data_IF_102495465759
#
_entry.id   IF_102495465759
#
_cell.length_a   1.000
_cell.length_b   1.000
_cell.length_c   1.000
_cell.angle_alpha   90.00
_cell.angle_beta   90.00
_cell.angle_gamma   90.00
#
_symmetry.space_group_name_H-M   'P 1'
#
loop_
_entity.id
_entity.type
_entity.pdbx_description
1 polymer ?
#
# COMPACT_ATOMS: atom_id res chain seq x y z
N UNK A 1 41.86 -27.96 -2.24
CA UNK A 1 41.02 -27.78 -1.00
C UNK A 1 40.60 -26.20 -1.14
N UNK A 2 41.45 -25.34 -1.32
CA UNK A 2 40.99 -23.73 -1.04
C UNK A 2 39.55 -23.48 -1.98
N UNK A 3 39.50 -23.86 -2.86
CA UNK A 3 38.09 -23.78 -3.98
C UNK A 3 36.74 -24.19 -3.64
N UNK A 4 36.88 -25.19 -2.75
CA UNK A 4 36.03 -26.21 -1.54
C UNK A 4 35.59 -24.99 -0.58
N UNK A 5 36.41 -24.52 -0.06
CA UNK A 5 35.90 -23.55 1.07
C UNK A 5 35.49 -22.43 0.93
N UNK A 6 35.69 -21.87 -0.34
CA UNK A 6 34.82 -20.71 -1.18
C UNK A 6 33.36 -20.57 -1.47
N UNK A 7 32.80 -22.14 -1.75
CA UNK A 7 31.91 -22.24 -2.53
C UNK A 7 31.03 -22.72 -0.88
N UNK A 8 31.85 -23.20 -0.07
CA UNK A 8 31.08 -23.47 1.35
C UNK A 8 31.26 -22.22 2.35
N UNK A 9 31.29 -21.22 2.40
CA UNK A 9 31.62 -19.89 3.17
C UNK A 9 30.51 -18.61 2.44
N UNK A 10 30.20 -19.45 0.90
CA UNK A 10 29.06 -18.45 0.14
C UNK A 10 27.92 -18.71 0.26
N UNK A 11 27.66 -20.17 0.71
CA UNK A 11 26.47 -20.57 1.21
C UNK A 11 25.89 -20.16 2.55
N UNK A 12 27.16 -19.98 3.63
CA UNK A 12 26.69 -19.64 4.74
C UNK A 12 26.25 -17.82 4.44
N UNK A 13 26.37 -17.28 3.99
CA UNK A 13 25.94 -15.80 3.53
C UNK A 13 25.09 -15.31 3.27
N UNK A 14 24.06 -16.99 2.71
CA UNK A 14 22.46 -16.30 2.27
C UNK A 14 21.73 -16.46 3.59
N UNK A 15 21.53 -15.80 4.57
CA UNK A 15 20.69 -15.43 5.68
C UNK A 15 19.28 -15.72 4.81
N UNK A 16 18.62 -16.61 5.22
CA UNK A 16 17.44 -16.84 4.53
C UNK A 16 16.46 -15.12 4.63
N UNK A 17 16.64 -14.94 3.90
CA UNK A 17 15.78 -13.65 3.14
C UNK A 17 14.39 -14.00 3.47
N UNK A 18 13.85 -13.19 4.46
CA UNK A 18 12.15 -13.86 4.53
C UNK A 18 11.28 -12.74 3.17
N UNK A 19 11.01 -13.52 2.01
CA UNK A 19 10.44 -13.48 1.26
C UNK A 19 9.28 -12.40 1.34
N UNK A 20 9.61 -11.26 0.79
CA UNK A 20 9.31 -9.68 0.78
C UNK A 20 7.45 -10.66 0.82
N UNK A 21 6.62 -10.00 1.84
CA UNK A 21 5.12 -10.01 1.60
C UNK A 21 4.57 -8.54 0.87
N UNK A 22 5.31 -7.84 0.13
CA UNK A 22 4.59 -7.34 -0.82
C UNK A 22 6.12 -6.00 -1.64
N UNK A 23 5.66 -6.25 -3.26
CA UNK A 23 6.84 -5.43 -3.98
C UNK A 23 6.15 -4.30 -4.24
N UNK A 24 7.07 -3.01 -4.43
CA UNK A 24 5.92 -1.93 -5.35
C UNK A 24 7.53 -1.58 -6.52
N UNK A 25 6.70 -1.25 -7.57
CA UNK A 25 7.61 -0.29 -8.50
C UNK A 25 7.15 0.66 -8.20
N UNK A 26 7.95 1.98 -8.26
CA UNK A 26 7.17 3.49 -8.48
C UNK A 26 8.14 3.76 -9.91
N UNK A 27 7.61 4.04 -10.97
CA UNK A 27 7.65 4.29 -12.41
C UNK A 27 7.42 5.99 -12.06
N UNK A 28 7.99 6.53 -13.59
CA UNK A 28 7.68 8.08 -13.66
C UNK A 28 6.67 8.27 -13.94
N UNK A 29 5.05 7.54 -14.32
CA UNK A 29 4.35 8.19 -13.50
C UNK A 29 3.53 8.70 -12.76
N UNK A 30 4.02 7.70 -11.88
CA UNK A 30 4.02 8.36 -9.93
C UNK A 30 4.95 9.55 -9.75
N UNK A 31 6.04 8.73 -10.03
CA UNK A 31 7.15 9.75 -9.40
C UNK A 31 7.23 11.48 -10.03
N UNK A 32 6.62 11.54 -10.65
CA UNK A 32 5.93 12.99 -11.63
C UNK A 32 4.79 14.02 -11.26
N UNK A 33 3.91 13.03 -10.57
CA UNK A 33 3.03 14.02 -9.67
C UNK A 33 3.56 14.53 -8.22
N UNK A 34 4.90 14.63 -8.07
CA UNK A 34 5.95 15.37 -7.10
C UNK A 34 5.25 17.22 -7.41
N UNK A 35 4.68 16.68 -8.92
CA UNK A 35 4.46 18.67 -9.53
C UNK A 35 3.42 18.76 -9.07
N UNK A 36 2.15 18.03 -8.78
CA UNK A 36 0.84 18.67 -8.51
C UNK A 36 1.17 18.87 -6.75
N UNK A 37 2.07 18.02 -6.03
CA UNK A 37 2.27 17.91 -4.68
C UNK A 37 2.90 19.36 -4.32
N UNK A 38 3.63 19.78 -4.80
CA UNK A 38 4.42 21.64 -4.66
C UNK A 38 3.45 22.04 -4.60
N UNK A 39 2.22 22.39 -5.28
CA UNK A 39 0.76 23.43 -4.83
C UNK A 39 -0.08 23.36 -3.74
N UNK A 40 -0.33 21.30 -3.78
CA UNK A 40 -1.25 21.99 -2.66
C UNK A 40 -0.56 21.42 -0.97
N UNK A 41 0.53 21.66 -0.51
CA UNK A 41 1.88 20.67 0.28
C UNK A 41 1.96 22.34 0.86
N UNK A 42 2.08 23.33 0.42
CA UNK A 42 2.71 24.80 0.37
C UNK A 42 4.51 24.49 -0.11
N UNK A 43 4.52 23.68 -0.51
CA UNK A 43 6.30 23.31 -1.08
C UNK A 43 6.86 24.64 -1.61
N UNK A 44 5.90 25.36 -2.33
CA UNK A 44 6.42 26.46 -2.67
C UNK A 44 6.69 27.55 -2.19
N UNK A 45 5.80 27.83 -1.13
CA UNK A 45 6.00 29.18 0.00
C UNK A 45 7.54 28.64 0.85
N UNK A 46 7.67 27.23 1.20
CA UNK A 46 8.57 26.95 1.60
C UNK A 46 10.10 26.67 0.88
N UNK A 47 9.80 26.88 -0.28
CA UNK A 47 10.99 26.42 -1.36
C UNK A 47 11.27 28.20 -1.80
N UNK A 48 10.67 28.97 -1.58
CA UNK A 48 10.53 30.60 -1.70
C UNK A 48 11.54 30.96 -0.46
N UNK A 49 10.57 30.52 1.00
CA UNK A 49 11.21 31.08 2.48
C UNK A 49 12.82 31.05 2.24
N UNK A 50 13.23 29.35 2.27
CA UNK A 50 14.47 29.00 2.21
C UNK A 50 15.12 29.54 1.26
N UNK A 51 14.85 29.73 -0.16
CA UNK A 51 15.67 30.55 -0.99
C UNK A 51 15.89 32.01 -0.36
N UNK A 52 14.74 32.92 0.51
CA UNK A 52 15.40 33.96 1.31
C UNK A 52 16.11 33.73 2.71
N UNK A 53 16.47 32.69 2.67
CA UNK A 53 17.18 33.10 3.88
C UNK A 53 18.46 33.62 4.02
N UNK A 54 19.05 33.93 5.06
CA UNK A 54 20.42 34.44 5.26
C UNK A 54 21.56 33.04 5.35
N UNK A 55 21.58 32.91 4.39
CA UNK A 55 23.03 31.37 5.03
C UNK A 55 23.91 31.85 5.78
N UNK A 56 24.36 30.96 6.64
CA UNK A 56 25.84 31.11 7.20
C UNK A 56 27.27 30.93 6.38
N UNK A 57 27.70 31.96 6.05
CA UNK A 57 29.20 32.18 5.55
C UNK A 57 28.91 32.60 4.24
N UNK A 58 27.47 33.08 3.75
CA UNK A 58 27.25 33.68 2.78
C UNK A 58 27.92 34.77 2.74
N UNK A 59 28.97 35.36 1.14
CA UNK A 59 29.87 36.26 1.14
C UNK A 59 28.91 37.58 0.72
N UNK A 60 28.91 39.28 1.67
CA UNK A 60 28.18 39.82 1.10
C UNK A 60 28.51 40.44 -0.48
N UNK A 61 26.94 40.66 -1.64
CA UNK A 61 27.24 40.38 -2.42
C UNK A 61 27.68 41.78 -2.96
N UNK A 62 28.78 41.81 -4.11
CA UNK A 62 29.62 42.57 -4.49
C UNK A 62 27.91 43.77 -5.61
N UNK A 63 27.92 44.59 -4.89
CA UNK A 63 27.21 44.79 -6.05
C UNK A 63 25.11 45.09 -5.55
N UNK A 64 24.95 44.31 -4.92
CA UNK A 64 23.59 44.12 -4.03
C UNK A 64 23.43 44.72 -2.78
N UNK A 65 22.58 44.97 -1.78
CA UNK A 65 22.44 45.13 -0.74
C UNK A 65 21.12 45.12 -0.16
N UNK A 66 20.70 44.46 0.62
CA UNK A 66 19.11 43.73 1.42
C UNK A 66 18.51 42.91 -0.03
N UNK A 67 19.18 42.28 -0.31
CA UNK A 67 18.87 41.31 -1.50
C UNK A 67 17.64 40.36 -0.46
N UNK A 68 16.51 40.29 -1.24
CA UNK A 68 15.41 39.21 -0.63
C UNK A 68 14.75 38.76 -1.89
N UNK A 69 14.59 37.64 -1.95
CA UNK A 69 13.53 36.98 -2.65
C UNK A 69 11.96 37.10 -2.43
N UNK A 70 11.41 37.79 -3.80
CA UNK A 70 10.00 38.39 -3.57
C UNK A 70 9.21 37.26 -3.70
N UNK A 71 9.19 36.31 -4.80
CA UNK A 71 8.48 35.35 -5.17
C UNK A 71 9.27 34.05 -5.68
N UNK A 72 8.72 32.85 -6.12
CA UNK A 72 9.58 31.84 -6.86
C UNK A 72 7.76 31.29 -7.39
N UNK A 73 8.24 31.30 -8.60
CA UNK A 73 7.36 30.25 -10.23
C UNK A 73 7.00 29.26 -9.84
N UNK A 74 6.01 28.40 -10.05
CA UNK A 74 5.91 27.10 -9.72
C UNK A 74 6.85 26.62 -11.10
N UNK A 75 7.35 25.70 -10.62
CA UNK A 75 8.55 25.18 -11.79
C UNK A 75 7.61 23.98 -12.23
N UNK A 76 8.73 23.99 -13.80
CA UNK A 76 8.20 22.97 -14.01
C UNK A 76 9.58 21.31 -14.18
N UNK A 77 9.20 20.36 -13.32
CA UNK A 77 9.84 19.67 -13.08
C UNK A 77 10.10 18.12 -14.30
N UNK A 78 11.21 17.93 -14.50
CA UNK A 78 11.12 16.89 -15.32
C UNK A 78 12.21 15.77 -14.36
N UNK A 79 12.17 14.62 -14.69
CA UNK A 79 12.91 13.52 -13.37
C UNK A 79 13.18 12.55 -14.76
N UNK A 80 14.26 11.95 -14.28
CA UNK A 80 14.91 10.46 -14.83
C UNK A 80 15.46 9.86 -13.86
N UNK A 81 15.43 8.32 -13.83
CA UNK A 81 16.17 7.84 -13.12
C UNK A 81 17.44 7.63 -13.49
N UNK A 82 18.46 7.06 -12.66
CA UNK A 82 19.74 6.84 -12.80
C UNK A 82 20.05 5.65 -12.19
N UNK A 83 19.87 4.66 -12.82
CA UNK A 83 20.45 2.84 -12.69
C UNK A 83 21.43 3.15 -11.17
N UNK A 84 21.21 2.52 -9.79
CA UNK A 84 22.23 2.21 -9.30
C UNK A 84 22.43 3.49 -7.98
N UNK A 85 21.62 4.56 -8.21
CA UNK A 85 21.36 6.03 -7.89
C UNK A 85 21.06 6.88 -7.37
N UNK A 86 20.02 6.65 -7.94
CA UNK A 86 18.27 7.67 -7.86
C UNK A 86 17.73 8.13 -9.02
N UNK A 87 17.42 9.59 -8.81
CA UNK A 87 16.58 10.42 -9.52
C UNK A 87 17.77 11.53 -9.91
N UNK A 88 17.55 11.90 -11.36
CA UNK A 88 18.47 12.84 -11.96
C UNK A 88 16.96 14.13 -12.51
N UNK A 89 17.25 14.71 -11.60
CA UNK A 89 15.76 16.00 -11.93
C UNK A 89 16.52 17.37 -12.61
N UNK A 90 15.40 18.05 -13.67
CA UNK A 90 16.10 19.15 -14.04
C UNK A 90 14.77 19.71 -13.91
N UNK A 91 15.20 21.36 -12.96
CA UNK A 91 13.56 22.30 -12.63
C UNK A 91 13.92 23.19 -13.36
N UNK A 92 12.76 23.95 -14.06
CA UNK A 92 12.63 25.54 -14.97
C UNK A 92 11.81 26.04 -13.91
N UNK A 93 12.33 27.44 -13.25
CA UNK A 93 11.70 28.03 -12.57
C UNK A 93 11.60 29.86 -12.93
N UNK A 94 10.88 30.30 -12.35
CA UNK A 94 11.46 31.47 -12.22
C UNK A 94 11.49 32.23 -11.18
N UNK A 95 11.88 33.26 -10.49
CA UNK A 95 12.05 33.54 -9.49
C UNK A 95 12.35 35.29 -9.58
N UNK A 96 11.79 36.21 -8.27
CA UNK A 96 12.09 37.88 -8.75
C UNK A 96 12.84 37.89 -7.20
N UNK A 97 13.73 38.74 -7.72
CA UNK A 97 14.96 38.95 -6.60
C UNK A 97 15.10 40.80 -6.44
N UNK A 98 14.18 41.27 -5.28
CA UNK A 98 14.81 42.47 -4.92
C UNK A 98 16.04 43.08 -4.29
N UNK A 99 16.27 44.13 -4.08
CA UNK A 99 17.13 44.53 -2.97
C UNK A 99 17.23 45.98 -3.45
N UNK A 100 18.91 46.39 -3.15
CA UNK A 100 18.84 47.83 -3.55
C UNK A 100 20.58 47.72 -4.19
N UNK A 101 20.06 47.98 -5.29
CA UNK A 101 21.49 48.84 -6.59
C UNK A 101 22.89 48.80 -5.90
N UNK A 102 23.80 48.83 -6.38
CA UNK A 102 25.12 49.54 -6.06
C UNK A 102 25.14 51.52 -6.28
N UNK A 103 23.79 51.79 -6.85
CA UNK A 103 23.59 53.21 -7.18
C UNK A 103 22.67 53.54 -6.03
N UNK A 104 22.56 52.68 -4.96
CA UNK A 104 21.88 52.76 -3.83
C UNK A 104 19.57 52.65 -4.09
N UNK A 105 19.62 52.48 -5.84
CA UNK A 105 18.26 52.92 -5.87
C UNK A 105 17.28 51.36 -6.23
N UNK A 106 16.11 51.39 -5.67
CA UNK A 106 15.25 50.03 -5.40
C UNK A 106 15.50 49.48 -7.03
N UNK A 107 16.17 48.04 -6.90
CA UNK A 107 16.56 46.97 -8.31
C UNK A 107 15.68 45.49 -7.43
N UNK A 108 14.93 45.22 -9.17
CA UNK A 108 14.18 44.13 -8.87
C UNK A 108 14.30 43.57 -10.22
N UNK A 109 15.03 42.05 -10.13
CA UNK A 109 15.17 41.14 -11.06
C UNK A 109 14.49 40.29 -11.11
N UNK A 110 13.83 39.77 -12.30
CA UNK A 110 13.30 39.01 -12.78
C UNK A 110 14.35 37.73 -13.26
N UNK A 111 14.53 36.68 -12.98
CA UNK A 111 15.09 35.43 -13.70
C UNK A 111 14.74 34.31 -13.83
N UNK A 112 14.56 33.88 -15.10
CA UNK A 112 14.38 32.23 -15.23
C UNK A 112 15.30 31.65 -15.45
N UNK A 113 15.36 30.19 -14.50
CA UNK A 113 16.12 29.13 -14.27
C UNK A 113 16.49 27.89 -14.67
N UNK A 114 16.95 27.22 -14.74
CA UNK A 114 17.17 25.96 -15.41
C UNK A 114 17.78 25.29 -14.14
N UNK A 115 17.52 24.13 -13.04
CA UNK A 115 18.40 23.67 -11.91
C UNK A 115 18.52 22.01 -12.43
N UNK A 116 19.16 21.85 -12.35
CA UNK A 116 20.20 20.26 -12.78
C UNK A 116 20.41 20.01 -11.18
N UNK A 117 20.24 18.59 -10.80
CA UNK A 117 20.84 17.91 -9.90
C UNK A 117 20.17 16.54 -9.55
N UNK A 118 21.81 15.93 -8.97
CA UNK A 118 21.34 14.23 -8.65
C UNK A 118 21.20 13.85 -7.50
N UNK A 119 19.88 13.36 -7.37
CA UNK A 119 18.92 13.28 -6.11
C UNK A 119 19.16 11.45 -5.74
N UNK A 120 20.79 11.63 -5.29
CA UNK A 120 20.75 10.00 -4.69
C UNK A 120 20.22 9.38 -3.64
N UNK A 121 19.63 8.29 -3.99
CA UNK A 121 18.78 7.37 -2.79
C UNK A 121 19.56 6.96 -1.82
N UNK A 122 19.76 6.94 -1.12
CA UNK A 122 20.39 6.67 0.37
C UNK A 122 19.85 6.10 1.42
N UNK A 123 20.80 5.16 2.21
CA UNK A 123 19.80 5.03 3.54
C UNK A 123 20.87 5.68 4.76
N UNK A 124 19.84 6.10 5.29
CA UNK A 124 19.71 6.98 6.42
C UNK A 124 20.59 5.87 7.92
N UNK A 125 21.81 6.43 8.27
CA UNK A 125 22.10 5.53 8.78
C UNK A 125 21.71 5.26 10.50
N UNK A 126 21.29 6.50 11.23
CA UNK A 126 20.24 6.99 12.34
C UNK A 126 19.71 6.14 12.05
N UNK A 127 18.55 6.75 11.39
CA UNK A 127 16.81 6.25 10.80
C UNK A 127 16.73 4.71 10.72
N UNK A 128 17.90 4.37 9.84
CA UNK A 128 17.60 3.32 8.80
C UNK A 128 16.89 3.42 7.85
N UNK A 129 15.97 4.55 7.73
CA UNK A 129 15.00 4.45 6.39
C UNK A 129 15.67 5.43 5.13
N UNK A 130 15.16 5.12 4.18
CA UNK A 130 15.39 5.21 2.82
C UNK A 130 15.69 7.00 2.84
N UNK A 131 16.55 7.67 2.21
CA UNK A 131 16.68 9.34 1.84
C UNK A 131 17.34 9.60 0.90
N UNK A 132 16.46 10.57 -0.20
CA UNK A 132 16.93 11.31 -1.25
C UNK A 132 17.71 12.39 -0.42
N UNK A 133 19.02 11.96 -1.14
CA UNK A 133 20.28 13.67 -1.10
C UNK A 133 20.48 14.46 -2.28
N UNK A 134 20.07 15.25 -2.76
CA UNK A 134 20.68 16.65 -3.95
C UNK A 134 22.54 16.31 -3.74
N UNK A 135 23.03 15.79 -4.99
CA UNK A 135 24.45 16.01 -5.28
C UNK A 135 24.36 16.81 -6.95
N UNK A 136 25.73 17.29 -6.79
CA UNK A 136 25.85 18.26 -8.44
C UNK A 136 24.60 19.46 -8.47
N UNK A 137 24.60 19.62 -7.05
CA UNK A 137 22.98 21.21 -8.17
C UNK A 137 24.02 22.01 -8.73
N UNK A 138 23.29 22.58 -10.14
CA UNK A 138 23.85 23.62 -10.96
C UNK A 138 22.66 24.14 -11.29
N UNK A 139 23.08 25.34 -10.84
CA UNK A 139 21.78 26.42 -11.66
C UNK A 139 22.08 27.47 -12.66
N UNK A 140 21.34 27.28 -13.60
CA UNK A 140 21.83 27.73 -14.93
C UNK A 140 20.81 29.31 -14.98
N UNK A 141 21.66 30.03 -15.37
CA UNK A 141 20.39 31.59 -16.21
C UNK A 141 20.40 31.64 -17.24
N UNK A 142 18.76 31.40 -17.35
CA UNK A 142 17.79 31.33 -19.06
C UNK A 142 17.66 32.68 -19.38
N UNK A 143 17.34 33.45 -18.51
CA UNK A 143 17.22 34.70 -18.93
C UNK A 143 16.50 35.53 -17.68
N UNK A 144 17.01 36.98 -18.04
CA UNK A 144 17.27 37.64 -16.88
C UNK A 144 16.26 39.35 -17.11
N UNK A 145 15.66 39.86 -16.63
CA UNK A 145 14.88 41.10 -16.56
C UNK A 145 15.18 41.68 -15.22
N UNK A 146 15.68 43.32 -15.62
CA UNK A 146 16.12 44.30 -14.59
C UNK A 146 15.55 45.25 -15.07
N UNK A 147 15.34 46.16 -13.57
CA UNK A 147 14.89 47.67 -13.94
C UNK A 147 15.89 48.40 -13.57
N UNK A 148 17.23 48.09 -13.78
CA UNK A 148 18.46 49.17 -14.38
C UNK A 148 18.11 50.13 -14.75
N UNK A 149 19.00 51.65 -14.39
CA UNK A 149 18.85 52.35 -15.79
C UNK A 149 19.21 52.05 -17.25
N UNK A 150 18.53 52.18 -18.12
CA UNK A 150 18.73 51.84 -19.63
C UNK A 150 20.03 53.00 -20.50
N UNK A 151 20.71 53.36 -19.22
CA UNK A 151 21.41 54.55 -19.20
C UNK A 151 22.82 53.93 -19.09
N UNK A 152 22.73 52.71 -18.52
CA UNK A 152 23.80 52.04 -17.97
C UNK A 152 24.98 51.19 -19.31
N UNK A 153 25.89 51.59 -19.22
CA UNK A 153 26.78 50.86 -20.01
C UNK A 153 26.54 49.16 -20.10
N UNK A 154 26.27 48.07 -21.12
CA UNK A 154 26.23 46.98 -21.73
C UNK A 154 27.08 46.16 -20.63
N UNK A 155 27.83 46.35 -20.50
CA UNK A 155 29.71 45.68 -20.33
C UNK A 155 29.43 45.96 -18.70
N UNK A 156 28.75 46.48 -17.75
CA UNK A 156 28.49 46.65 -16.57
C UNK A 156 27.19 46.20 -16.01
N UNK A 157 26.26 46.19 -16.58
CA UNK A 157 24.87 45.38 -16.73
C UNK A 157 25.23 43.75 -16.85
N UNK A 158 26.11 43.49 -17.95
CA UNK A 158 26.77 42.22 -18.15
C UNK A 158 27.61 41.57 -17.34
N UNK A 159 28.51 42.64 -16.63
CA UNK A 159 29.68 42.31 -15.95
C UNK A 159 29.15 41.63 -14.56
N UNK A 160 27.88 42.56 -13.91
CA UNK A 160 26.83 41.68 -12.96
C UNK A 160 26.01 40.89 -13.01
N UNK A 161 25.24 40.76 -14.46
CA UNK A 161 24.29 39.46 -14.38
C UNK A 161 25.76 38.97 -14.21
N UNK A 162 26.92 38.78 -14.85
CA UNK A 162 27.94 37.20 -14.94
C UNK A 162 28.41 37.10 -13.81
N UNK A 163 28.81 37.75 -12.99
CA UNK A 163 29.56 37.81 -11.85
C UNK A 163 28.58 37.73 -10.42
N UNK A 164 27.99 38.41 -10.47
CA UNK A 164 26.87 38.34 -9.16
C UNK A 164 25.72 37.31 -9.17
N UNK A 165 25.11 37.42 -10.11
CA UNK A 165 23.92 36.41 -10.38
C UNK A 165 24.47 34.87 -10.35
N UNK A 166 25.43 34.74 -11.32
CA UNK A 166 25.46 33.41 -11.49
C UNK A 166 26.52 32.45 -9.73
N UNK A 167 26.89 33.67 -8.93
CA UNK A 167 27.21 33.47 -7.64
C UNK A 167 26.93 33.14 -7.17
N UNK A 168 25.35 34.19 -6.68
CA UNK A 168 24.17 34.24 -5.86
C UNK A 168 23.15 33.17 -6.06
N UNK A 169 22.47 32.93 -7.29
CA UNK A 169 21.66 32.12 -7.63
C UNK A 169 22.23 30.53 -7.20
N UNK A 170 22.98 29.60 -6.97
CA UNK A 170 23.34 28.46 -6.41
C UNK A 170 23.23 28.28 -5.08
N UNK A 171 23.56 29.18 -4.41
CA UNK A 171 23.24 29.79 -3.19
C UNK A 171 21.82 29.67 -2.23
N UNK A 172 21.29 30.08 -2.87
CA UNK A 172 19.40 30.50 -3.04
C UNK A 172 18.70 28.91 -3.74
N UNK A 173 18.95 28.62 -4.41
CA UNK A 173 17.95 27.94 -5.22
C UNK A 173 18.66 25.92 -4.74
N UNK A 174 19.91 25.86 -4.30
CA UNK A 174 20.10 24.40 -3.89
C UNK A 174 19.55 24.49 -2.85
N UNK A 175 19.81 25.06 -1.91
CA UNK A 175 19.50 24.75 -0.39
C UNK A 175 17.25 24.93 -0.04
N UNK A 176 17.03 25.35 -1.30
CA UNK A 176 15.76 25.22 -1.67
C UNK A 176 15.41 23.94 -2.30
N UNK A 177 15.91 23.21 -3.07
CA UNK A 177 15.67 21.81 -3.51
C UNK A 177 15.65 21.29 -2.56
N UNK A 178 16.48 21.07 -1.75
CA UNK A 178 17.28 20.26 -0.23
C UNK A 178 16.10 20.15 0.67
N UNK A 179 15.43 21.62 0.81
CA UNK A 179 14.68 21.57 1.92
C UNK A 179 13.00 20.74 0.95
N UNK A 180 13.02 20.60 -0.28
CA UNK A 180 11.96 20.19 -0.77
C UNK A 180 12.23 18.23 -0.35
N UNK A 181 13.19 18.44 -1.01
CA UNK A 181 13.40 16.89 -0.29
C UNK A 181 13.71 16.20 1.09
N UNK A 182 13.51 17.25 2.23
CA UNK A 182 12.87 16.45 3.66
C UNK A 182 11.51 16.77 3.44
N UNK A 183 10.59 17.20 2.72
CA UNK A 183 9.03 16.78 2.74
C UNK A 183 9.47 15.35 2.01
N UNK A 184 9.53 15.26 0.72
CA UNK A 184 9.61 14.00 0.34
C UNK A 184 10.12 12.48 1.04
N UNK A 185 11.50 12.86 2.00
CA UNK A 185 12.40 11.98 2.76
C UNK A 185 11.43 11.73 3.97
N UNK A 186 10.40 12.64 4.40
CA UNK A 186 9.35 12.27 5.44
C UNK A 186 8.38 11.56 5.07
N UNK A 187 8.06 11.21 3.64
CA UNK A 187 6.99 10.08 2.87
C UNK A 187 7.63 8.46 3.68
N UNK A 188 9.11 8.72 3.60
CA UNK A 188 9.26 7.17 3.50
C UNK A 188 8.93 6.95 5.18
N UNK A 189 8.73 7.74 6.25
CA UNK A 189 8.78 7.31 7.69
C UNK A 189 7.35 6.94 8.06
N UNK A 190 6.57 7.61 7.38
CA UNK A 190 5.15 6.62 7.16
C UNK A 190 4.82 5.90 6.58
N UNK A 191 5.47 5.07 6.11
CA UNK A 191 5.77 3.76 5.52
C UNK A 191 5.36 2.48 6.60
N UNK A 192 6.22 2.80 7.78
CA UNK A 192 6.69 1.90 9.32
C UNK A 192 5.28 2.21 10.06
N UNK A 193 4.33 3.35 9.84
CA UNK A 193 3.14 2.99 10.83
C UNK A 193 2.42 2.35 10.59
N UNK A 194 1.97 1.80 11.76
CA UNK A 194 1.02 0.86 12.19
C UNK A 194 -0.46 0.93 11.78
N UNK A 195 -0.90 0.22 10.50
CA UNK A 195 -2.41 0.89 9.93
C UNK A 195 -3.45 -0.13 10.14
N UNK A 196 -4.33 0.09 10.42
CA UNK A 196 -5.55 -0.62 11.63
C UNK A 196 -6.45 -1.58 10.43
N UNK A 197 -6.47 -2.62 10.80
CA UNK A 197 -7.70 -3.79 10.05
C UNK A 197 -8.60 -3.65 10.96
N UNK A 198 -9.46 -2.96 10.64
CA UNK A 198 -10.70 -2.39 11.79
C UNK A 198 -10.09 -2.38 13.33
N UNK A 199 -10.91 -3.17 14.12
CA UNK A 199 -10.02 -3.26 15.46
C UNK A 199 -9.61 -4.10 16.11
N UNK A 200 -9.63 -5.13 14.59
CA UNK A 200 -8.76 -6.61 15.34
C UNK A 200 -7.27 -7.14 15.37
N UNK A 201 -6.63 -5.81 14.50
CA UNK A 201 -5.50 -5.72 14.57
C UNK A 201 -4.33 -4.64 13.81
N UNK A 202 -3.35 -4.67 13.36
CA UNK A 202 -2.39 -3.58 12.40
C UNK A 202 -1.72 -4.61 11.22
N UNK A 203 -1.38 -3.86 10.28
CA UNK A 203 -0.23 -4.13 9.51
C UNK A 203 0.66 -2.86 9.44
N UNK A 204 1.80 -3.31 8.88
CA UNK A 204 3.33 -2.72 9.20
C UNK A 204 4.32 -2.87 7.83
N UNK A 205 4.44 -1.65 7.01
CA UNK A 205 4.62 -1.82 6.01
C UNK A 205 5.97 -2.32 6.20
N UNK A 206 7.13 -2.36 6.27
CA UNK A 206 8.24 -2.58 6.93
C UNK A 206 9.28 -3.10 5.76
N UNK A 207 10.31 -1.90 5.13
CA UNK A 207 11.03 -2.43 4.26
C UNK A 207 11.97 -3.52 4.51
N UNK A 208 11.81 -4.35 3.28
CA UNK A 208 13.16 -5.75 3.43
C UNK A 208 14.37 -5.39 3.24
N UNK A 209 14.69 -4.12 2.16
CA UNK A 209 15.98 -3.85 2.06
C UNK A 209 15.73 -1.99 1.58
N UNK A 210 17.16 -1.30 1.24
CA UNK A 210 16.99 -0.34 0.66
C UNK A 210 16.50 -0.03 -0.48
N UNK A 211 15.34 0.79 -0.94
CA UNK A 211 14.92 0.45 -2.17
C UNK A 211 16.73 0.51 -3.65
N UNK A 212 16.11 -0.07 -4.87
CA UNK A 212 16.72 -0.15 -5.49
C UNK A 212 16.28 0.73 -7.20
N UNK A 213 17.26 1.82 -7.59
CA UNK A 213 17.03 2.00 -8.43
C UNK A 213 17.32 1.86 -9.79
N UNK A 214 16.13 1.31 -10.63
CA UNK A 214 16.84 0.85 -12.23
C UNK A 214 16.79 1.57 -13.15
N UNK A 215 16.36 1.43 -14.54
CA UNK A 215 16.40 2.60 -15.48
C UNK A 215 14.86 3.04 -15.73
N UNK A 216 14.05 2.49 -14.99
CA UNK A 216 12.64 2.81 -15.84
C UNK A 216 11.38 2.51 -14.08
N UNK A 217 12.29 2.06 -13.13
CA UNK A 217 11.59 2.60 -11.73
C UNK A 217 12.87 2.77 -11.05
N UNK A 218 11.69 3.05 -9.25
CA UNK A 218 12.19 2.42 -7.96
C UNK A 218 11.55 1.36 -7.40
N UNK A 219 12.35 0.39 -7.25
CA UNK A 219 11.71 -0.89 -6.55
C UNK A 219 12.08 -1.15 -4.50
N UNK A 220 10.99 -0.73 -4.18
CA UNK A 220 10.34 -1.18 -2.88
C UNK A 220 10.24 -2.96 -2.49
N UNK A 221 10.45 -3.25 -1.42
CA UNK A 221 10.90 -4.60 -1.12
C UNK A 221 10.10 -4.13 0.09
N UNK A 222 9.11 -4.82 0.82
CA UNK A 222 8.37 -5.06 1.86
C UNK A 222 8.21 -6.18 2.59
N UNK A 223 8.86 -6.57 4.00
CA UNK A 223 9.00 -7.51 4.44
C UNK A 223 7.53 -6.97 5.66
N UNK A 224 6.34 -7.12 5.25
CA UNK A 224 4.94 -6.25 6.29
C UNK A 224 4.94 -7.52 7.71
N UNK A 225 4.65 -6.59 8.48
CA UNK A 225 4.52 -7.24 9.91
C UNK A 225 2.86 -7.30 10.02
N UNK A 226 2.64 -8.61 10.38
CA UNK A 226 0.78 -8.02 10.86
C UNK A 226 0.83 -8.89 12.44
N UNK A 227 0.29 -7.69 13.04
CA UNK A 227 0.15 -7.85 14.81
C UNK A 227 -1.78 -8.00 14.87
N UNK A 228 -2.07 -8.78 15.97
CA UNK A 228 -2.65 -8.62 16.29
C UNK A 228 -3.20 -8.03 17.58
N UNK A 229 -4.08 -6.84 18.06
CA UNK A 229 -4.09 -6.03 19.14
C UNK A 229 -4.16 -6.20 20.63
N UNK A 230 -4.05 -7.63 20.92
CA UNK A 230 -3.53 -8.62 21.61
C UNK A 230 -3.19 -9.53 21.84
N UNK A 231 -1.97 -9.38 21.08
CA UNK A 231 -1.37 -10.78 20.58
C UNK A 231 0.15 -10.52 20.21
N UNK A 232 0.33 -11.76 19.48
CA UNK A 232 1.95 -11.51 18.74
C UNK A 232 1.78 -11.34 17.19
N UNK A 233 3.00 -11.23 16.96
CA UNK A 233 3.04 -11.14 15.31
C UNK A 233 2.37 -12.22 14.78
N UNK A 234 1.60 -12.33 13.36
CA UNK A 234 1.63 -13.25 12.75
C UNK A 234 2.26 -13.17 11.68
N UNK A 235 2.72 -15.02 11.84
CA UNK A 235 3.89 -15.09 10.59
C UNK A 235 3.25 -15.34 9.45
N UNK A 236 3.99 -14.80 8.59
CA UNK A 236 3.72 -15.02 7.14
C UNK A 236 4.38 -16.20 6.76
N UNK A 237 3.43 -17.04 6.41
CA UNK A 237 3.54 -18.51 5.58
C UNK A 237 4.70 -18.15 4.23
N UNK A 238 5.83 -18.84 4.66
CA UNK A 238 6.40 -19.13 3.29
C UNK A 238 6.07 -19.53 1.95
N UNK A 239 6.28 -18.86 1.11
CA UNK A 239 5.57 -18.55 -0.42
C UNK A 239 6.67 -19.47 -0.93
N UNK A 240 7.14 -20.23 -0.47
CA UNK A 240 8.27 -21.40 -1.32
C UNK A 240 8.87 -20.42 -2.72
N UNK A 241 8.39 -19.70 -3.48
CA UNK A 241 8.60 -19.07 -4.32
C UNK A 241 8.40 -17.52 -4.41
N UNK A 242 10.11 -17.13 -5.01
CA UNK A 242 10.05 -15.52 -5.04
C UNK A 242 8.51 -14.86 -5.53
N UNK A 243 8.41 -13.73 -5.17
CA UNK A 243 7.22 -12.49 -5.65
C UNK A 243 8.03 -12.21 -7.11
N UNK A 244 7.47 -12.34 -8.23
CA UNK A 244 7.51 -11.83 -9.28
C UNK A 244 6.72 -11.12 -10.05
N UNK A 245 6.94 -9.67 -10.32
CA UNK A 245 5.84 -9.29 -10.79
C UNK A 245 5.60 -9.99 -12.91
N UNK A 246 4.50 -10.10 -12.97
CA UNK A 246 4.26 -10.77 -14.83
C UNK A 246 4.94 -9.66 -15.77
N UNK A 247 5.33 -10.28 -16.71
CA UNK A 247 5.72 -9.50 -18.11
C UNK A 247 3.99 -8.63 -18.42
N UNK A 248 3.86 -7.86 -19.43
CA UNK A 248 3.17 -7.55 -19.98
C UNK A 248 2.62 -6.48 -19.93
N UNK A 249 3.26 -5.15 -19.34
CA UNK A 249 2.65 -3.81 -18.63
C UNK A 249 4.09 -3.29 -19.40
N UNK A 250 3.18 -1.91 -19.41
CA UNK A 250 4.37 -0.81 -20.19
C UNK A 250 5.68 -0.60 -19.18
N UNK A 251 6.91 -0.20 -19.62
CA UNK A 251 8.25 -0.72 -19.44
C UNK A 251 7.97 1.10 -18.16
N UNK A 252 8.05 0.67 -17.15
CA UNK A 252 8.17 1.78 -16.41
C UNK A 252 6.85 2.05 -15.38
N UNK A 253 5.99 1.47 -15.89
CA UNK A 253 4.66 1.43 -14.94
C UNK A 253 4.68 1.20 -13.58
N UNK A 254 3.83 1.82 -12.84
CA UNK A 254 4.31 1.94 -11.56
C UNK A 254 2.94 0.33 -10.73
N UNK A 255 3.54 0.22 -10.23
CA UNK A 255 3.02 -1.06 -9.88
C UNK A 255 2.96 -2.03 -8.00
N UNK A 256 1.73 -2.17 -7.73
CA UNK A 256 1.98 -3.27 -6.26
C UNK A 256 1.72 -4.35 -6.18
N UNK A 257 2.56 -5.18 -6.18
CA UNK A 257 2.85 -6.89 -5.89
C UNK A 257 1.88 -7.23 -4.45
N UNK A 258 1.13 -7.40 -4.52
CA UNK A 258 0.71 -8.17 -2.85
C UNK A 258 0.53 -9.80 -2.66
N UNK A 259 1.65 -10.30 -1.86
CA UNK A 259 1.12 -11.30 -1.93
C UNK A 259 0.45 -12.34 -1.19
N UNK A 260 -0.31 -13.17 -2.05
CA UNK A 260 -1.27 -14.14 -0.82
C UNK A 260 -1.01 -14.37 0.24
N UNK A 261 0.47 -14.64 0.65
CA UNK A 261 0.91 -14.76 2.14
C UNK A 261 0.68 -13.96 3.13
N UNK A 262 0.95 -13.09 2.70
CA UNK A 262 0.25 -11.45 3.32
C UNK A 262 -1.02 -11.43 3.62
N UNK A 263 -1.79 -11.42 2.29
CA UNK A 263 -3.28 -11.14 2.68
C UNK A 263 -4.06 -12.54 3.45
N UNK A 264 -3.63 -13.38 3.52
CA UNK A 264 -3.52 -14.75 4.25
C UNK A 264 -3.43 -14.41 5.80
N UNK A 265 -2.76 -13.89 6.28
CA UNK A 265 -2.27 -13.62 7.54
C UNK A 265 -3.11 -12.41 7.91
N UNK A 266 -3.43 -11.33 7.24
CA UNK A 266 -4.60 -10.23 7.33
C UNK A 266 -6.07 -10.40 7.58
N UNK A 267 -6.02 -11.86 7.25
CA UNK A 267 -7.57 -12.71 6.84
C UNK A 267 -7.77 -13.02 8.37
N UNK A 268 -6.46 -13.76 8.64
CA UNK A 268 -6.37 -14.54 10.02
C UNK A 268 -6.39 -13.30 11.23
N UNK A 269 -6.60 -12.10 10.90
CA UNK A 269 -6.93 -11.41 11.85
C UNK A 269 -8.31 -11.51 12.20
N UNK A 270 -8.94 -11.24 11.10
CA UNK A 270 -10.31 -11.54 10.96
C UNK A 270 -11.62 -12.40 11.15
N UNK A 271 -10.63 -13.82 11.53
CA UNK A 271 -10.92 -15.19 12.07
C UNK A 271 -12.28 -15.52 12.80
N UNK A 272 -12.58 -14.74 13.69
CA UNK A 272 -13.50 -14.81 14.73
C UNK A 272 -14.73 -14.08 14.00
N UNK A 273 -14.12 -12.91 13.15
CA UNK A 273 -15.59 -12.15 12.50
C UNK A 273 -16.03 -13.31 11.48
N UNK A 274 -15.54 -13.93 11.48
CA UNK A 274 -16.31 -15.09 10.24
C UNK A 274 -17.07 -16.19 11.26
N UNK A 275 -17.25 -16.23 12.90
CA UNK A 275 -18.23 -16.88 13.01
C UNK A 275 -19.80 -16.66 13.00
N UNK A 276 -20.59 -17.08 13.06
CA UNK A 276 -22.36 -16.99 12.61
C UNK A 276 -23.12 -17.69 13.82
N UNK A 277 -23.93 -17.34 14.58
CA UNK A 277 -25.21 -17.74 14.66
C UNK A 277 -26.51 -17.30 14.44
N UNK A 278 -26.94 -18.06 13.26
CA UNK A 278 -28.21 -17.92 12.54
C UNK A 278 -29.17 -18.67 13.25
N UNK A 279 -30.47 -17.76 13.45
CA UNK A 279 -31.59 -18.10 13.77
C UNK A 279 -32.93 -18.38 12.92
N UNK A 280 -32.57 -17.41 12.10
CA UNK A 280 -33.68 -16.83 10.77
C UNK A 280 -33.96 -18.32 10.36
N UNK A 281 -35.53 -18.29 11.10
CA UNK A 281 -36.25 -19.53 10.00
C UNK A 281 -36.45 -18.96 8.56
N UNK A 282 -36.57 -18.07 7.54
CA UNK A 282 -36.62 -17.32 6.61
C UNK A 282 -35.02 -17.26 6.36
N UNK A 283 -34.91 -17.25 5.23
CA UNK A 283 -33.64 -16.81 4.79
C UNK A 283 -33.64 -17.11 3.29
N UNK A 284 -33.48 -15.28 2.60
CA UNK A 284 -33.57 -15.67 1.13
C UNK A 284 -34.82 -16.73 0.62
N UNK A 285 -34.19 -17.69 -0.34
CA UNK A 285 -34.61 -18.49 -1.11
C UNK A 285 -35.00 -19.36 -0.56
N UNK A 286 -34.15 -19.97 0.39
CA UNK A 286 -33.75 -21.04 1.50
C UNK A 286 -35.24 -21.64 2.00
N UNK A 287 -35.68 -23.08 1.91
CA UNK A 287 -37.11 -23.65 2.76
C UNK A 287 -37.03 -22.89 4.10
N UNK A 288 -38.26 -23.32 4.44
CA UNK A 288 -37.85 -22.67 5.87
C UNK A 288 -37.02 -23.25 7.25
N UNK A 289 -36.05 -23.10 7.81
CA UNK A 289 -35.32 -23.65 8.35
C UNK A 289 -36.05 -24.03 10.01
N UNK A 290 -36.27 -25.11 9.65
CA UNK A 290 -36.93 -26.01 10.51
C UNK A 290 -36.55 -27.21 10.49
N UNK A 291 -37.23 -28.55 11.96
CA UNK A 291 -36.83 -29.81 11.78
C UNK A 291 -37.37 -30.84 11.19
N UNK A 292 -38.82 -30.07 10.46
CA UNK A 292 -39.40 -30.75 9.16
C UNK A 292 -38.15 -30.61 8.18
N UNK A 293 -38.19 -29.57 7.55
CA UNK A 293 -37.28 -29.76 6.22
C UNK A 293 -36.15 -30.71 6.80
N UNK A 294 -35.34 -30.23 7.90
CA UNK A 294 -33.98 -31.25 8.00
C UNK A 294 -34.81 -32.93 7.97
N UNK A 295 -35.48 -32.68 8.34
CA UNK A 295 -36.46 -34.62 8.31
C UNK A 295 -36.29 -34.61 6.66
N UNK A 296 -36.31 -34.48 5.65
CA UNK A 296 -36.30 -34.58 4.51
C UNK A 296 -35.26 -35.42 3.84
N UNK A 297 -34.05 -34.91 4.94
CA UNK A 297 -32.49 -35.33 4.32
C UNK A 297 -32.17 -36.20 5.70
N UNK A 298 -32.85 -36.22 7.07
CA UNK A 298 -32.62 -36.87 8.21
C UNK A 298 -33.38 -37.42 8.71
N UNK A 299 -34.28 -38.69 7.94
CA UNK A 299 -35.29 -39.32 8.53
C UNK A 299 -35.58 -39.40 10.20
N UNK A 300 -34.41 -39.69 11.07
CA UNK A 300 -34.10 -39.87 12.41
C UNK A 300 -35.03 -38.41 13.18
N UNK A 301 -34.53 -37.45 12.29
CA UNK A 301 -35.23 -36.03 12.66
C UNK A 301 -36.30 -35.87 13.06
N UNK A 302 -37.22 -36.96 11.95
CA UNK A 302 -39.05 -36.66 12.09
C UNK A 302 -39.09 -37.47 13.43
N UNK A 303 -38.28 -38.49 14.00
CA UNK A 303 -38.90 -38.95 15.16
C UNK A 303 -38.43 -38.60 16.35
N UNK A 304 -37.10 -37.89 16.36
CA UNK A 304 -36.35 -37.25 17.04
C UNK A 304 -37.35 -35.94 17.49
N UNK A 305 -37.67 -35.04 16.48
CA UNK A 305 -38.86 -34.08 16.60
C UNK A 305 -40.03 -34.09 15.96
N UNK A 306 -41.52 -34.75 16.27
CA UNK A 306 -42.34 -34.63 16.29
C UNK A 306 -43.80 -33.41 15.85
N UNK A 307 -42.96 -32.51 16.95
CA UNK A 307 -43.48 -31.17 16.37
C UNK A 307 -42.32 -29.86 15.45
N UNK A 308 -42.58 -29.40 14.65
CA UNK A 308 -41.90 -28.47 14.14
C UNK A 308 -40.93 -27.65 15.24
N UNK A 309 -39.72 -27.64 14.99
CA UNK A 309 -39.24 -26.92 15.77
C UNK A 309 -38.07 -25.75 14.73
N UNK A 310 -37.95 -24.96 15.03
CA UNK A 310 -36.73 -23.84 14.44
C UNK A 310 -34.99 -24.00 14.68
N UNK A 311 -34.42 -24.52 13.40
CA UNK A 311 -33.46 -24.70 13.68
C UNK A 311 -32.33 -23.22 13.72
N UNK A 312 -31.25 -23.70 14.32
CA UNK A 312 -30.10 -22.35 14.81
C UNK A 312 -28.79 -23.07 14.10
N UNK A 313 -27.85 -22.29 13.48
CA UNK A 313 -26.93 -22.57 13.02
C UNK A 313 -25.91 -21.81 13.71
N UNK A 314 -25.06 -22.59 13.94
CA UNK A 314 -24.03 -22.17 14.60
C UNK A 314 -22.22 -22.61 13.31
N UNK A 315 -21.85 -21.46 13.20
CA UNK A 315 -20.72 -21.89 12.07
C UNK A 315 -19.87 -21.28 12.94
N UNK A 316 -18.43 -22.08 12.69
CA UNK A 316 -17.14 -21.67 13.72
C UNK A 316 -15.94 -22.05 13.11
N UNK A 317 -15.51 -20.80 12.43
CA UNK A 317 -14.01 -21.04 11.72
C UNK A 317 -12.80 -21.30 12.83
N UNK A 318 -12.27 -22.29 12.44
CA UNK A 318 -11.38 -23.08 13.91
C UNK A 318 -10.23 -23.42 13.45
N UNK A 319 -9.56 -23.64 12.51
CA UNK A 319 -8.68 -23.13 11.51
C UNK A 319 -8.24 -21.89 11.19
N UNK A 320 -7.03 -21.03 10.60
CA UNK A 320 -6.82 -20.22 10.29
C UNK A 320 -7.26 -19.99 8.43
N UNK A 321 -8.24 -18.92 7.92
CA UNK A 321 -8.25 -18.80 6.62
C UNK A 321 -7.00 -19.21 5.76
N UNK A 322 -7.09 -19.73 4.67
CA UNK A 322 -6.14 -19.62 3.74
C UNK A 322 -6.07 -19.22 2.44
N UNK A 323 -5.48 -18.50 1.59
CA UNK A 323 -5.72 -17.81 0.08
C UNK A 323 -4.87 -18.17 -0.84
N UNK A 324 -5.47 -18.62 -1.82
CA UNK A 324 -4.66 -19.62 -2.61
C UNK A 324 -5.15 -18.53 -4.00
N UNK A 325 -3.78 -18.29 -4.69
CA UNK A 325 -3.99 -17.16 -6.20
C UNK A 325 -3.41 -17.89 -6.95
N UNK A 326 -3.95 -18.12 -7.85
CA UNK A 326 -3.58 -18.47 -9.60
C UNK A 326 -3.85 -17.54 -10.76
N UNK A 327 -3.09 -17.41 -12.03
CA UNK A 327 -3.85 -16.06 -12.44
C UNK A 327 -5.45 -16.36 -13.02
N UNK A 328 -5.99 -15.45 -12.41
CA UNK A 328 -7.25 -14.83 -12.71
C UNK A 328 -8.35 -15.48 -11.91
N UNK A 329 -7.95 -16.48 -10.62
CA UNK A 329 -8.53 -16.66 -9.84
C UNK A 329 -7.77 -16.49 -8.52
N UNK A 330 -8.67 -16.24 -7.61
CA UNK A 330 -8.75 -16.46 -5.82
C UNK A 330 -9.18 -16.83 -5.35
N UNK A 331 -8.62 -17.89 -4.14
CA UNK A 331 -10.13 -18.68 -3.76
C UNK A 331 -9.34 -18.31 -2.05
N UNK A 332 -10.21 -18.07 -1.19
CA UNK A 332 -10.12 -18.43 0.14
C UNK A 332 -10.77 -19.41 0.68
N UNK A 333 -10.02 -19.98 1.46
CA UNK A 333 -10.71 -21.33 2.26
C UNK A 333 -10.71 -21.16 3.48
N UNK A 334 -11.84 -21.98 3.92
CA UNK A 334 -12.35 -21.19 5.15
C UNK A 334 -12.93 -23.17 5.70
N UNK A 335 -11.82 -23.52 7.05
CA UNK A 335 -12.49 -24.68 7.42
C UNK A 335 -12.85 -24.31 8.81
N UNK A 336 -13.82 -25.04 9.09
CA UNK A 336 -15.32 -24.64 10.49
C UNK A 336 -15.87 -25.99 10.56
N UNK A 337 -16.78 -25.54 11.46
CA UNK A 337 -17.87 -26.93 12.49
C UNK A 337 -18.97 -25.56 12.04
N UNK A 338 -20.05 -26.53 11.68
CA UNK A 338 -21.25 -26.43 11.49
C UNK A 338 -22.20 -27.10 12.24
N UNK A 339 -22.65 -26.73 13.16
CA UNK A 339 -23.64 -27.17 14.33
C UNK A 339 -25.50 -26.63 14.02
N UNK A 340 -26.00 -27.30 13.87
CA UNK A 340 -27.74 -27.68 13.66
C UNK A 340 -28.25 -28.01 15.00
N UNK A 341 -28.67 -26.98 15.50
CA UNK A 341 -29.52 -27.08 16.92
C UNK A 341 -31.12 -27.15 17.03
N UNK A 342 -32.01 -27.98 17.66
CA UNK A 342 -33.50 -26.96 17.30
C UNK A 342 -33.43 -26.63 18.52
N UNK A 343 -34.40 -25.44 18.15
CA UNK A 343 -35.19 -24.10 19.49
C UNK A 343 -35.74 -25.24 20.39
N UNK A 344 -35.48 -25.38 21.61
CA UNK A 344 -36.58 -25.52 22.65
C UNK A 344 -37.27 -24.41 22.94
N UNK A 345 -38.55 -25.29 23.64
CA UNK A 345 -39.93 -24.48 24.14
C UNK A 345 -39.41 -23.93 25.63
N UNK A 346 -40.14 -22.53 25.93
CA UNK A 346 -40.38 -22.04 27.03
C UNK A 346 -38.66 -21.80 27.80
N UNK A 347 -37.93 -21.23 26.63
CA UNK A 347 -36.74 -20.56 27.08
C UNK A 347 -35.76 -21.64 27.69
N UNK A 348 -35.80 -23.26 27.31
CA UNK A 348 -34.58 -24.11 27.81
C UNK A 348 -33.17 -24.51 26.84
N UNK A 349 -33.09 -23.60 25.96
CA UNK A 349 -31.99 -23.26 25.20
C UNK A 349 -31.95 -24.26 24.13
N UNK A 350 -30.73 -24.60 23.49
CA UNK A 350 -30.98 -24.97 22.21
C UNK A 350 -30.32 -26.39 21.98
N UNK A 351 -31.05 -27.79 21.92
CA UNK A 351 -31.12 -29.08 21.74
C UNK A 351 -29.85 -29.33 20.25
N UNK A 352 -28.71 -29.63 20.42
CA UNK A 352 -27.63 -30.10 19.44
C UNK A 352 -28.02 -31.15 19.03
N UNK A 353 -28.12 -30.95 17.42
CA UNK A 353 -28.97 -32.66 16.42
C UNK A 353 -27.44 -32.79 16.18
N UNK A 354 -26.93 -31.94 15.58
CA UNK A 354 -25.61 -32.57 15.18
C UNK A 354 -24.60 -31.64 14.79
N UNK A 355 -22.91 -31.82 14.75
CA UNK A 355 -21.94 -31.19 14.40
C UNK A 355 -21.21 -32.01 13.13
N UNK A 356 -21.21 -30.78 12.13
CA UNK A 356 -20.38 -30.99 10.72
C UNK A 356 -19.10 -30.66 11.05
N UNK A 357 -17.93 -31.49 10.25
CA UNK A 357 -16.82 -30.32 10.12
C UNK A 357 -17.56 -29.86 8.27
N UNK A 358 -16.48 -28.82 7.96
CA UNK A 358 -16.85 -28.40 6.86
C UNK A 358 -15.49 -28.13 6.60
N UNK A 359 -15.20 -27.93 5.26
CA UNK A 359 -14.26 -27.33 4.20
C UNK A 359 -14.88 -26.72 2.85
N UNK A 360 -14.65 -25.28 3.10
CA UNK A 360 -14.99 -25.36 1.80
C UNK A 360 -13.86 -24.19 0.72
N UNK A 361 -14.04 -23.46 -0.30
CA UNK A 361 -13.70 -22.52 -1.00
C UNK A 361 -14.88 -20.97 -1.24
N UNK A 362 -14.15 -20.22 -0.81
CA UNK A 362 -15.23 -18.95 -1.74
C UNK A 362 -14.40 -18.14 -2.92
N UNK A 363 -14.59 -18.04 -3.85
CA UNK A 363 -14.13 -17.01 -5.10
C UNK A 363 -14.06 -15.46 -4.40
N UNK A 364 -12.83 -15.00 -4.53
CA UNK A 364 -12.75 -13.68 -4.45
C UNK A 364 -12.55 -12.57 -5.32
N UNK A 365 -13.38 -11.59 -5.41
CA UNK A 365 -13.57 -10.72 -6.07
C UNK A 365 -12.81 -9.05 -5.05
N UNK A 366 -11.97 -8.53 -5.88
CA UNK A 366 -11.12 -7.98 -5.78
C UNK A 366 -11.23 -6.40 -5.86
N UNK A 367 -11.18 -5.09 -5.17
CA UNK A 367 -12.03 -3.52 -5.78
C UNK A 367 -10.86 -2.94 -4.47
N UNK A 368 -11.14 -1.29 -4.50
CA UNK A 368 -10.62 -0.79 -4.11
C UNK A 368 -11.15 0.59 -4.07
N UNK A 369 -11.48 0.69 -2.60
CA UNK A 369 -12.09 2.05 -2.13
C UNK A 369 -11.63 2.30 -0.91
N UNK A 370 -11.19 3.93 -0.75
CA UNK A 370 -10.73 4.53 0.36
C UNK A 370 -9.13 4.28 0.45
N UNK A 371 -8.42 4.20 -0.37
CA UNK A 371 -7.21 3.40 -0.88
C UNK A 371 -6.94 2.19 0.20
N UNK A 372 -8.18 1.26 0.32
CA UNK A 372 -7.84 0.01 0.56
C UNK A 372 -9.00 -1.02 0.10
N UNK A 373 -8.02 -2.53 -0.14
CA UNK A 373 -8.52 -3.53 -0.51
C UNK A 373 -9.54 -4.03 -0.27
N UNK A 374 -10.27 -4.32 -0.96
CA UNK A 374 -11.80 -4.54 -0.70
C UNK A 374 -11.94 -5.75 -1.03
N UNK A 375 -12.88 -6.48 -0.38
CA UNK A 375 -13.12 -8.20 -1.11
C UNK A 375 -14.56 -8.62 -0.59
N UNK A 376 -14.96 -8.97 -1.83
CA UNK A 376 -16.13 -9.49 -1.95
C UNK A 376 -16.00 -10.97 -2.38
N UNK A 377 -17.17 -11.84 -2.00
CA UNK A 377 -16.76 -13.23 -1.82
C UNK A 377 -18.35 -14.01 -2.51
N UNK A 378 -18.44 -15.22 -3.18
CA UNK A 378 -18.99 -16.07 -3.56
C UNK A 378 -18.59 -17.66 -3.09
N UNK A 379 -19.79 -18.34 -2.87
CA UNK A 379 -19.73 -19.73 -2.99
C UNK A 379 -18.72 -20.42 -3.99
N UNK A 380 -17.35 -21.19 -4.37
CA UNK A 380 -17.03 -21.43 -4.93
C UNK A 380 -17.39 -23.07 -5.07
N UNK A 381 -16.65 -23.90 -4.46
CA UNK A 381 -17.33 -24.95 -3.78
C UNK A 381 -17.71 -26.07 -2.31
N UNK A 382 -18.48 -26.30 -1.79
CA UNK A 382 -18.19 -27.38 -0.68
C UNK A 382 -17.11 -28.12 -0.54
N UNK A 383 -16.24 -28.47 -0.18
CA UNK A 383 -14.83 -29.63 -0.63
C UNK A 383 -15.15 -30.52 0.16
N UNK A 384 -15.51 -30.66 1.58
CA UNK A 384 -15.59 -32.19 2.31
C UNK A 384 -16.66 -31.55 3.76
N UNK A 385 -17.25 -32.34 3.62
CA UNK A 385 -18.29 -31.93 4.79
C UNK A 385 -18.09 -33.80 5.27
N UNK A 386 -18.10 -33.73 6.77
CA UNK A 386 -17.41 -35.05 7.55
C UNK A 386 -18.59 -34.79 8.86
N UNK A 387 -19.11 -35.76 9.60
CA UNK A 387 -19.99 -35.75 10.86
C UNK A 387 -18.81 -35.73 11.88
N UNK A 388 -18.78 -34.71 12.78
CA UNK A 388 -18.09 -34.78 14.13
C UNK A 388 -18.94 -35.33 15.36
N UNK A 389 -20.04 -35.11 15.79
CA UNK A 389 -21.15 -35.57 16.39
C UNK A 389 -22.77 -35.42 15.97
N UNK A 390 -23.28 -36.66 15.90
CA UNK A 390 -24.96 -36.62 16.58
C UNK A 390 -25.81 -37.43 17.62
N UNK A 391 -26.11 -36.42 17.83
CA UNK A 391 -27.80 -37.22 18.76
C UNK A 391 -28.83 -37.83 18.08
N UNK A 392 -28.98 -37.80 16.85
CA UNK A 392 -30.14 -38.57 16.04
C UNK A 392 -29.33 -39.98 15.43
N UNK A 393 -28.24 -40.03 16.02
CA UNK A 393 -27.99 -41.65 14.98
C UNK A 393 -26.67 -41.30 13.97
N UNK A 394 -26.53 -42.57 13.58
CA UNK A 394 -25.75 -42.00 11.76
C UNK A 394 -26.88 -42.01 10.83
N UNK A 395 -26.37 -41.12 9.94
CA UNK A 395 -26.75 -40.39 8.90
C UNK A 395 -25.68 -40.58 7.46
N UNK A 396 -26.16 -40.17 6.61
CA UNK A 396 -25.52 -40.11 5.30
C UNK A 396 -24.74 -38.36 5.10
N UNK A 397 -23.78 -38.27 5.34
CA UNK A 397 -23.23 -36.80 5.11
C UNK A 397 -23.87 -36.37 3.69
N UNK A 398 -23.72 -37.26 2.97
CA UNK A 398 -23.37 -36.76 1.14
C UNK A 398 -25.30 -36.54 0.71
N UNK A 399 -26.03 -36.53 1.52
CA UNK A 399 -27.44 -36.59 1.21
C UNK A 399 -27.72 -34.86 1.89
N UNK A 400 -26.54 -34.33 2.97
CA UNK A 400 -26.42 -32.74 3.36
C UNK A 400 -26.04 -31.99 2.25
N UNK A 401 -25.08 -32.42 0.94
CA UNK A 401 -24.45 -31.73 0.77
C UNK A 401 -25.11 -30.38 -0.39
N UNK A 402 -26.24 -31.19 -0.78
CA UNK A 402 -27.04 -29.73 -1.39
C UNK A 402 -27.35 -28.90 -0.43
N UNK A 403 -28.31 -29.31 0.90
CA UNK A 403 -28.65 -28.25 1.40
C UNK A 403 -27.94 -27.24 2.19
N UNK A 404 -26.75 -28.17 2.47
CA UNK A 404 -25.45 -27.42 3.25
C UNK A 404 -24.97 -26.71 2.36
N UNK A 405 -24.82 -26.47 1.02
CA UNK A 405 -24.20 -25.67 0.34
C UNK A 405 -25.14 -24.68 -0.60
N UNK A 406 -26.29 -25.05 -0.03
CA UNK A 406 -27.29 -23.79 -0.86
C UNK A 406 -27.43 -23.26 0.89
N UNK A 407 -27.52 -23.29 1.75
CA UNK A 407 -27.26 -22.79 3.39
C UNK A 407 -25.94 -21.96 3.25
N UNK A 408 -25.37 -22.63 2.53
CA UNK A 408 -23.51 -21.33 2.90
C UNK A 408 -23.78 -20.42 2.12
N UNK A 409 -24.42 -20.50 0.80
CA UNK A 409 -23.95 -19.53 -0.18
C UNK A 409 -25.26 -18.34 0.31
N UNK A 410 -26.55 -18.78 0.55
CA UNK A 410 -27.42 -17.47 1.03
C UNK A 410 -27.63 -17.40 2.13
N UNK A 411 -27.22 -18.17 3.17
CA UNK A 411 -27.16 -17.72 5.15
C UNK A 411 -25.98 -17.61 5.52
N UNK A 412 -24.75 -17.59 4.99
CA UNK A 412 -23.38 -17.54 5.46
C UNK A 412 -22.82 -16.78 4.77
N UNK A 413 -22.45 -16.42 3.40
CA UNK A 413 -21.54 -15.99 2.78
C UNK A 413 -21.79 -14.54 2.81
N UNK A 414 -22.90 -14.17 3.51
CA UNK A 414 -23.46 -12.76 3.41
C UNK A 414 -22.47 -12.45 4.92
N UNK A 415 -22.42 -13.17 6.37
CA UNK A 415 -21.99 -12.67 6.74
C UNK A 415 -20.42 -12.72 7.06
N UNK A 416 -19.82 -13.52 5.69
CA UNK A 416 -18.53 -12.90 5.71
C UNK A 416 -18.19 -12.16 5.30
N UNK A 417 -19.24 -11.69 4.08
CA UNK A 417 -18.65 -10.42 3.43
C UNK A 417 -18.89 -8.87 4.41
N UNK A 418 -20.11 -9.03 4.83
CA UNK A 418 -20.30 -8.21 6.00
C UNK A 418 -18.37 -7.99 6.56
N UNK A 419 -18.02 -8.81 7.34
CA UNK A 419 -16.59 -9.19 7.68
C UNK A 419 -15.72 -8.09 7.53
N UNK A 420 -15.58 -8.85 5.69
CA UNK A 420 -14.78 -8.34 4.56
C UNK A 420 -14.87 -6.57 4.46
N UNK A 421 -15.86 -6.02 5.07
CA UNK A 421 -16.09 -4.19 4.55
C UNK A 421 -15.32 -3.63 5.06
N UNK A 422 -14.85 -4.06 6.34
CA UNK A 422 -13.64 -2.91 6.98
C UNK A 422 -12.47 -2.92 5.92
N UNK A 423 -11.97 -3.85 5.13
CA UNK A 423 -11.10 -3.71 4.40
C UNK A 423 -9.70 -3.70 4.82
N UNK A 424 -8.83 -4.00 3.73
CA UNK A 424 -7.26 -4.19 3.73
C UNK A 424 -6.66 -2.96 3.44
N UNK A 425 -5.99 -2.47 4.60
CA UNK A 425 -4.66 -1.16 4.03
C UNK A 425 -3.74 -1.95 2.84
N UNK A 426 -3.74 -0.84 2.02
CA UNK A 426 -2.70 -1.01 1.29
C UNK A 426 -1.34 0.39 1.88
N UNK A 427 0.11 -0.42 1.12
CA UNK A 427 0.97 0.91 1.86
C UNK A 427 0.96 2.15 1.55
N UNK A 428 0.51 3.52 2.47
CA UNK A 428 0.89 4.60 2.17
C UNK A 428 1.77 5.08 1.68
N UNK A 429 2.10 5.21 0.56
CA UNK A 429 3.54 5.84 0.52
C UNK A 429 2.98 7.05 -0.96
N UNK A 430 4.15 8.42 -0.46
CA UNK A 430 3.40 9.40 -1.59
C UNK A 430 2.22 10.21 -1.78
N UNK A 431 1.23 9.07 -1.11
CA UNK A 431 -0.46 10.05 -0.92
C UNK A 431 -0.94 9.56 -2.58
N UNK A 432 -0.28 8.29 -2.85
CA UNK A 432 -0.68 7.18 -3.91
C UNK A 432 -2.18 7.36 -3.86
N UNK A 433 -2.89 7.46 -5.16
CA UNK A 433 -3.81 7.06 -5.13
C UNK A 433 -4.59 5.49 -6.16
N UNK A 434 -5.20 4.77 -4.83
CA UNK A 434 -4.92 3.00 -5.57
C UNK A 434 -6.47 3.20 -5.87
N UNK A 435 -7.50 3.96 -6.19
CA UNK A 435 -8.94 3.56 -5.79
C UNK A 435 -9.07 3.50 -7.98
N UNK A 436 -7.77 3.91 -8.84
CA UNK A 436 -7.93 3.89 -10.33
C UNK A 436 -7.24 2.73 -10.51
N UNK A 437 -6.60 2.16 -9.61
CA UNK A 437 -5.38 0.79 -10.09
C UNK A 437 -6.52 -0.28 -10.72
N UNK A 438 -5.96 -0.84 -11.69
CA UNK A 438 -6.41 -2.24 -12.03
C UNK A 438 -5.38 -3.81 -11.80
N UNK A 439 -6.80 -4.11 -10.89
CA UNK A 439 -6.32 -5.17 -10.51
C UNK A 439 -6.46 -6.77 -11.41
N UNK A 440 -5.07 -7.22 -11.02
CA UNK A 440 -4.93 -8.78 -12.00
C UNK A 440 -4.67 -9.45 -10.96
N UNK A 441 -5.21 -11.02 -10.78
CA UNK A 441 -4.53 -12.10 -9.93
C UNK A 441 -3.85 -12.74 -10.59
N UNK A 442 -2.58 -13.14 -10.48
CA UNK A 442 -0.97 -13.05 -10.78
C UNK A 442 -0.60 -14.69 -9.82
N UNK A 443 -0.12 -15.68 -10.28
CA UNK A 443 0.79 -16.47 -9.16
C UNK A 443 0.62 -16.44 -7.99
N UNK A 444 0.16 -17.05 -7.24
CA UNK A 444 0.34 -16.14 -5.81
C UNK A 444 0.71 -14.96 -5.22
N UNK A 445 -0.25 -14.17 -5.92
CA UNK A 445 -0.66 -12.78 -5.04
C UNK A 445 -1.50 -11.66 -6.32
N UNK A 446 -1.62 -10.60 -5.53
CA UNK A 446 -2.41 -9.37 -5.90
C UNK A 446 -1.99 -8.62 -6.52
N UNK A 447 -2.03 -8.07 -8.10
CA UNK A 447 -1.13 -7.09 -9.04
C UNK A 447 -2.08 -5.85 -8.71
N UNK A 448 -1.26 -4.72 -8.65
CA UNK A 448 -2.41 -3.75 -8.84
C UNK A 448 -1.30 -2.68 -9.58
N UNK A 449 -1.66 -2.41 -10.42
CA UNK A 449 -1.31 -1.50 -12.04
C UNK A 449 -2.00 -0.14 -11.89
N UNK A 450 -0.61 0.48 -11.52
CA UNK A 450 -1.38 1.98 -10.71
C UNK A 450 -1.55 2.83 -12.09
N UNK A 451 -2.50 3.57 -12.01
CA UNK A 451 -2.92 4.24 -12.93
C UNK A 451 -2.90 5.54 -12.40
N UNK A 452 -3.07 6.69 -13.11
CA UNK A 452 -3.20 8.19 -12.67
C UNK A 452 -4.35 8.44 -13.16
N UNK A 453 -4.90 9.49 -12.59
CA UNK A 453 -5.76 10.43 -13.53
C UNK A 453 -5.10 11.44 -14.68
#
# INVERSE_FOLDING_TARGET
MLRILCLALCSLLSGARADPGALLRLGMDVMNQVQSAMDESHILEKMAAEAGKKQPGMKPIKGITNLKVKDVQLPVITLNFVPGVGIFQCVATGMTITGKSFMGGNMEIIVVLNITATNRLLQDEETGLPTFKSEGCEVILVNVKTNLPSNMLPKVVNKFLDSTLHKVLPGLMCPAIDAVLVYVNRKWANLSDPMPVGQMGTVKYVLASTPATTASYIQVDFSPVVQQQKGKAIKLADAGAALQFPGGYAEGSSQLLVSAALLTAELALLRKSFNADIRETMIGELPPQTTVTLAGFIPAVAKAYPKSKPLVTQIRINKPPKLTMNPGKSLLHLHGTLKMSAAQQQGKGLASIFVLEAHFNLKVQYSVRENRLQMATTLDRLLSLARKSSSIGQFNEKELTGFITDYLQEAYIPVVNDALQVGLPLPDFLAMNYNLAQLDIVENALLLDLKLD
#
